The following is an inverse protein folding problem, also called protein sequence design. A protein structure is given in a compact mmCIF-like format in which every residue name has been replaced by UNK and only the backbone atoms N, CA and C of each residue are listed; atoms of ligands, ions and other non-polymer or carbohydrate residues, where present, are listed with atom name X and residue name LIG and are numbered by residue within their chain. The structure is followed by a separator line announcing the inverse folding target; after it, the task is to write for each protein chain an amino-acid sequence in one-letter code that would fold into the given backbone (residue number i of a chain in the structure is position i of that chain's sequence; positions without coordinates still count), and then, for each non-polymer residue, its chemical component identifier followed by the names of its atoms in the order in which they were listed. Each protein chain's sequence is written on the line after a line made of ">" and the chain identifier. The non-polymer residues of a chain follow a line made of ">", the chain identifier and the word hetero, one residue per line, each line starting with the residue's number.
data_IF_845020303496
#
_entry.id   IF_845020303496
#
_cell.length_a   1.000
_cell.length_b   1.000
_cell.length_c   1.000
_cell.angle_alpha   90.00
_cell.angle_beta   90.00
_cell.angle_gamma   90.00
#
_symmetry.space_group_name_H-M   'P 1'
#
loop_
_entity.id
_entity.type
_entity.pdbx_description
1 polymer ?
#
# COMPACT_ATOMS: atom_id res chain seq x y z
N UNK A 1 -15.92 -6.79 21.20
CA UNK A 1 -14.64 -6.58 21.23
C UNK A 1 -14.44 -5.29 20.00
N UNK A 2 -13.82 -4.68 20.52
CA UNK A 2 -13.43 -3.38 19.23
C UNK A 2 -12.27 -4.09 18.52
N UNK A 3 -12.24 -3.97 17.44
CA UNK A 3 -11.32 -4.74 16.64
C UNK A 3 -10.32 -3.55 16.86
N UNK A 4 -9.26 -4.23 16.96
CA UNK A 4 -7.97 -4.43 17.63
C UNK A 4 -6.72 -3.35 16.10
N UNK A 5 -6.53 -2.29 15.94
CA UNK A 5 -5.15 -2.35 14.53
C UNK A 5 -4.38 -2.59 15.07
N UNK A 6 -3.82 -3.00 13.68
CA UNK A 6 -2.31 -3.97 13.57
C UNK A 6 -1.23 -2.75 13.13
N UNK A 7 0.11 -2.46 13.84
CA UNK A 7 1.16 -1.64 13.35
C UNK A 7 2.02 -2.49 12.82
N UNK A 8 2.39 -2.53 11.78
CA UNK A 8 3.70 -3.30 11.37
C UNK A 8 4.62 -1.92 11.46
N UNK A 9 6.00 -2.29 12.58
CA UNK A 9 7.09 -1.71 12.95
C UNK A 9 8.13 -2.48 11.96
N UNK A 10 8.49 -1.56 11.11
CA UNK A 10 10.60 -2.06 10.24
C UNK A 10 11.11 -0.74 10.63
N UNK A 11 12.02 -1.66 11.26
CA UNK A 11 13.61 -0.58 11.79
C UNK A 11 14.66 -1.48 12.56
N UNK A 12 15.39 -1.08 11.53
CA UNK A 12 17.20 -1.66 12.19
C UNK A 12 17.39 -1.89 13.14
N UNK A 13 16.85 -0.77 13.86
CA UNK A 13 17.23 0.09 15.45
C UNK A 13 16.69 -0.40 16.22
N UNK A 14 17.53 -1.52 17.40
CA UNK A 14 16.62 -2.15 18.45
C UNK A 14 16.49 -1.08 19.09
N UNK A 15 16.64 0.28 19.66
CA UNK A 15 16.50 1.32 20.70
C UNK A 15 15.14 1.43 20.63
N UNK A 16 15.07 2.52 18.92
CA UNK A 16 14.44 3.11 18.17
C UNK A 16 12.85 2.06 18.27
N UNK A 17 13.00 0.95 17.85
CA UNK A 17 11.88 -0.16 17.44
C UNK A 17 11.57 -0.60 18.52
N UNK A 18 11.96 -0.31 20.24
CA UNK A 18 11.64 -1.00 21.08
C UNK A 18 10.99 0.08 21.55
N UNK A 19 10.93 0.66 21.93
CA UNK A 19 10.72 2.16 22.39
C UNK A 19 9.77 3.12 21.48
N UNK A 20 8.99 3.10 20.48
CA UNK A 20 8.30 2.74 19.26
C UNK A 20 7.03 1.94 19.76
N UNK A 21 7.15 0.91 19.94
CA UNK A 21 6.50 -0.59 19.89
C UNK A 21 5.69 0.04 20.91
N UNK A 22 6.25 0.11 22.40
CA UNK A 22 5.88 0.70 23.67
C UNK A 22 4.47 1.90 23.40
N UNK A 23 5.58 2.47 22.81
CA UNK A 23 4.76 3.70 22.42
C UNK A 23 3.42 3.57 21.92
N UNK A 24 3.42 3.09 20.68
CA UNK A 24 2.25 2.63 20.06
C UNK A 24 0.66 1.07 20.60
N UNK A 25 1.83 0.55 21.39
CA UNK A 25 1.07 -0.40 22.35
C UNK A 25 0.16 0.20 23.17
N UNK A 26 0.68 1.49 24.24
CA UNK A 26 0.19 2.73 24.99
C UNK A 26 -1.03 3.33 24.44
N UNK A 27 -0.97 3.32 22.75
CA UNK A 27 -1.88 4.18 22.11
C UNK A 27 -2.68 3.56 21.65
N UNK A 28 -2.91 2.13 22.35
CA UNK A 28 -3.85 0.95 21.91
C UNK A 28 -3.79 0.40 20.27
N UNK A 29 -2.88 0.15 20.44
CA UNK A 29 -2.23 -0.45 18.69
C UNK A 29 -1.41 -1.69 19.22
N UNK A 30 -1.96 -2.96 18.55
CA UNK A 30 -1.45 -4.18 18.20
C UNK A 30 0.09 -3.57 17.53
N UNK A 31 1.25 -4.31 17.77
CA UNK A 31 1.97 -3.91 17.50
C UNK A 31 2.69 -5.25 16.84
N UNK A 32 3.33 -5.19 15.62
CA UNK A 32 4.73 -6.53 15.39
C UNK A 32 5.48 -5.94 14.45
N UNK A 33 6.79 -5.91 15.85
CA UNK A 33 7.94 -5.21 15.33
C UNK A 33 9.07 -6.40 14.00
N UNK A 34 9.79 -5.69 13.48
CA UNK A 34 10.87 -6.22 12.63
C UNK A 34 11.97 -5.57 12.73
N UNK A 35 12.92 -6.50 12.49
CA UNK A 35 14.32 -5.94 12.26
C UNK A 35 14.61 -5.31 11.11
N UNK A 36 14.10 -5.75 10.26
CA UNK A 36 14.21 -5.61 8.62
C UNK A 36 13.23 -5.74 7.74
N UNK A 37 12.97 -5.33 6.34
CA UNK A 37 11.65 -5.23 5.63
C UNK A 37 11.85 -6.73 5.06
N UNK A 38 12.87 -7.92 4.70
CA UNK A 38 12.96 -9.17 4.40
C UNK A 38 12.13 -9.72 5.77
N UNK A 39 12.59 -9.85 6.84
CA UNK A 39 11.99 -10.27 7.97
C UNK A 39 9.85 -9.94 7.74
N UNK A 40 9.45 -8.71 7.98
CA UNK A 40 8.47 -8.22 7.48
C UNK A 40 8.20 -9.27 6.42
N UNK A 41 8.19 -9.31 5.28
CA UNK A 41 7.84 -9.98 4.09
C UNK A 41 7.81 -11.68 4.12
N UNK A 42 8.39 -12.20 5.09
CA UNK A 42 8.58 -13.28 5.03
C UNK A 42 7.03 -13.83 5.76
N UNK A 43 6.73 -12.88 6.65
CA UNK A 43 5.33 -13.15 7.71
C UNK A 43 3.98 -12.46 7.14
N UNK A 44 4.57 -11.63 6.72
CA UNK A 44 3.18 -10.46 5.45
C UNK A 44 2.70 -11.22 5.17
N UNK A 45 1.37 -12.14 5.00
CA UNK A 45 1.07 -12.74 3.84
C UNK A 45 -0.32 -11.86 2.87
N UNK A 46 -0.58 -10.92 3.22
CA UNK A 46 -1.41 -9.84 2.45
C UNK A 46 -2.61 -10.22 2.31
N UNK A 47 -2.93 -11.48 3.72
CA UNK A 47 -4.70 -11.59 3.75
C UNK A 47 -4.99 -10.48 4.85
N UNK A 48 -5.45 -9.67 5.08
CA UNK A 48 -6.11 -8.96 5.87
C UNK A 48 -6.43 -9.29 6.75
N UNK A 49 -5.77 -8.51 8.13
CA UNK A 49 -6.65 -9.62 9.49
C UNK A 49 -7.07 -8.03 10.56
N UNK A 50 -8.45 -8.06 10.45
CA UNK A 50 -8.67 -7.06 11.28
C UNK A 50 -9.75 -5.53 10.80
N UNK A 51 -9.83 -4.55 11.41
CA UNK A 51 -10.19 -3.47 11.63
C UNK A 51 -9.66 -2.18 10.67
N UNK A 52 -8.19 -2.91 10.39
CA UNK A 52 -7.15 -1.95 9.98
C UNK A 52 -5.82 -2.81 9.87
N UNK A 53 -4.69 -2.35 9.10
CA UNK A 53 -3.19 -2.40 9.51
C UNK A 53 -2.61 -1.29 8.91
N UNK A 54 -1.74 -0.82 9.55
CA UNK A 54 -0.46 0.01 8.96
C UNK A 54 1.03 -0.22 9.10
N UNK A 55 1.76 -0.03 8.26
CA UNK A 55 3.40 -0.21 7.93
C UNK A 55 3.73 1.40 8.68
N UNK A 56 4.54 1.32 9.64
CA UNK A 56 5.42 2.12 9.94
C UNK A 56 7.03 1.84 9.44
N UNK A 57 7.62 2.15 8.74
CA UNK A 57 9.26 1.87 8.26
C UNK A 57 10.38 2.85 8.35
N UNK A 58 11.22 2.82 8.78
CA UNK A 58 12.64 3.25 8.30
C UNK A 58 12.50 3.30 7.07
N UNK A 59 13.27 4.59 6.53
CA UNK A 59 13.40 4.44 5.07
C UNK A 59 15.03 3.70 4.70
N UNK A 60 15.87 4.10 5.34
CA UNK A 60 17.49 3.35 5.79
C UNK A 60 17.68 2.68 6.33
N UNK A 61 17.47 1.08 5.56
CA UNK A 61 17.82 0.06 6.37
C UNK A 61 18.94 -0.97 5.75
N UNK A 62 20.01 -1.71 6.32
CA UNK A 62 20.17 -2.14 5.39
C UNK A 62 19.82 -3.76 4.73
N UNK A 63 20.33 -4.29 3.40
CA UNK A 63 19.90 -4.95 2.56
C UNK A 63 18.31 -4.31 1.83
N UNK A 64 17.49 -3.89 2.26
CA UNK A 64 16.64 -3.53 1.80
C UNK A 64 16.03 -2.37 2.54
N UNK A 65 15.83 -1.08 1.82
CA UNK A 65 15.52 0.19 1.98
C UNK A 65 13.94 0.06 2.13
N UNK A 66 13.22 1.10 2.99
CA UNK A 66 12.02 1.02 3.35
C UNK A 66 11.47 1.15 1.71
N UNK A 67 11.82 2.11 1.22
CA UNK A 67 11.02 2.35 -0.54
C UNK A 67 11.41 1.07 -1.22
N UNK A 68 11.87 0.34 -1.41
CA UNK A 68 12.26 -1.06 -1.95
C UNK A 68 11.40 -1.79 -1.08
N UNK A 69 11.05 -1.79 0.07
CA UNK A 69 9.60 -2.70 0.88
C UNK A 69 8.67 -2.25 0.23
N UNK A 70 8.40 -0.77 0.41
CA UNK A 70 7.12 -0.52 -0.50
C UNK A 70 6.60 -0.63 -1.85
N UNK A 71 8.21 -0.73 -3.02
CA UNK A 71 7.77 -1.39 -3.87
C UNK A 71 7.56 -2.88 -3.99
N UNK A 72 7.95 -3.58 -3.54
CA UNK A 72 7.66 -4.84 -3.04
C UNK A 72 6.39 -5.02 -2.45
N UNK A 73 5.57 -4.37 -2.06
CA UNK A 73 4.37 -5.02 -1.43
C UNK A 73 3.65 -4.27 -2.01
N UNK A 74 3.50 -3.35 -3.68
CA UNK A 74 3.22 -2.67 -4.34
C UNK A 74 3.35 -3.66 -5.70
N UNK A 75 4.16 -4.74 -5.80
CA UNK A 75 4.50 -5.24 -6.62
C UNK A 75 3.30 -6.86 -6.22
N UNK A 76 3.28 -7.04 -4.81
CA UNK A 76 2.87 -8.10 -4.65
C UNK A 76 1.20 -7.41 -4.54
N UNK A 77 0.74 -6.58 -4.88
CA UNK A 77 -0.69 -5.83 -4.58
C UNK A 77 -1.50 -5.55 -3.67
N UNK A 78 -0.59 -5.28 -2.59
CA UNK A 78 -0.89 -4.72 -1.61
C UNK A 78 -1.18 -3.54 -1.48
N UNK A 79 -2.26 -3.08 -0.31
CA UNK A 79 -3.22 -1.71 -0.27
C UNK A 79 -2.83 -1.24 0.76
N UNK A 80 -1.74 -1.61 1.54
CA UNK A 80 -1.24 -1.93 3.24
C UNK A 80 -0.88 -0.34 3.07
N UNK A 81 -1.54 0.64 3.67
CA UNK A 81 -0.79 2.56 3.99
C UNK A 81 0.70 2.39 5.23
N UNK A 82 1.19 2.78 3.70
CA UNK A 82 2.91 3.01 4.70
C UNK A 82 2.77 4.42 5.35
N UNK A 83 3.49 4.40 6.34
CA UNK A 83 4.21 5.61 6.71
C UNK A 83 5.10 5.75 7.16
N UNK A 84 6.09 6.53 6.66
CA UNK A 84 7.92 6.72 6.55
C UNK A 84 8.56 7.21 7.36
N UNK A 85 9.33 6.73 8.56
CA UNK A 85 9.57 7.44 9.46
C UNK A 85 11.64 7.12 9.22
N UNK A 86 12.19 8.26 9.28
CA UNK A 86 13.93 8.51 8.92
C UNK A 86 14.39 9.34 9.90
N UNK A 87 16.06 9.05 9.82
CA UNK A 87 16.94 10.58 10.91
C UNK A 87 17.34 11.42 9.84
N UNK A 88 17.07 11.21 8.87
CA UNK A 88 17.46 12.10 7.45
C UNK A 88 16.37 12.54 6.46
N UNK A 89 16.14 13.16 6.97
CA UNK A 89 14.17 13.89 5.97
C UNK A 89 15.26 14.68 4.83
N UNK A 90 15.41 13.82 3.93
CA UNK A 90 15.46 13.79 2.34
C UNK A 90 14.38 14.18 1.38
N UNK A 91 14.42 15.27 1.31
CA UNK A 91 13.37 16.20 0.58
C UNK A 91 13.26 14.88 -0.82
N UNK A 92 14.18 14.34 -1.89
CA UNK A 92 13.51 13.79 -2.76
C UNK A 92 12.99 12.21 -2.25
N UNK A 93 13.50 12.05 -1.02
CA UNK A 93 13.32 10.54 -1.01
C UNK A 93 11.66 10.60 -0.38
N UNK A 94 11.19 11.76 0.32
CA UNK A 94 10.12 12.12 0.70
C UNK A 94 9.26 11.98 -0.12
N UNK A 95 9.30 13.03 -0.99
CA UNK A 95 8.63 13.26 -2.46
C UNK A 95 8.45 11.64 -3.39
N UNK A 96 9.65 10.82 -3.18
CA UNK A 96 9.58 9.83 -3.99
C UNK A 96 8.25 8.92 -3.35
N UNK A 97 8.99 8.51 -1.74
CA UNK A 97 7.61 7.74 -1.09
C UNK A 97 6.10 8.24 -1.32
N UNK A 98 5.94 9.25 -1.34
CA UNK A 98 4.51 9.99 -1.55
C UNK A 98 3.87 9.66 -3.05
N UNK A 99 4.50 10.31 -4.05
CA UNK A 99 4.78 9.63 -5.06
C UNK A 99 4.28 8.01 -5.46
N UNK A 100 5.08 7.19 -4.68
CA UNK A 100 4.64 5.93 -4.40
C UNK A 100 3.28 5.26 -3.53
N UNK A 101 2.45 6.15 -3.40
CA UNK A 101 1.43 6.11 -2.69
C UNK A 101 1.77 5.95 -0.82
N UNK A 102 2.95 6.31 -0.26
CA UNK A 102 2.75 6.47 0.70
C UNK A 102 1.84 7.55 1.86
N UNK A 103 1.48 6.79 2.20
CA UNK A 103 0.18 7.66 3.14
C UNK A 103 0.70 9.00 3.99
N UNK A 104 2.12 8.99 5.23
CA UNK A 104 2.96 10.05 5.46
C UNK A 104 4.08 9.69 5.55
N UNK A 105 4.84 10.82 6.01
CA UNK A 105 6.71 10.64 5.82
C UNK A 105 6.81 11.34 7.11
N UNK A 106 7.48 10.83 8.29
CA UNK A 106 8.12 11.59 9.66
C UNK A 106 9.75 11.76 9.46
N UNK A 107 10.00 12.89 9.73
CA UNK A 107 11.57 12.93 10.18
C UNK A 107 12.04 12.87 12.06
N UNK A 108 12.68 11.82 12.08
CA UNK A 108 13.29 11.99 13.63
C UNK A 108 14.23 13.09 13.91
N UNK A 109 13.95 13.53 15.36
CA UNK A 109 13.07 13.39 15.95
C UNK A 109 11.47 13.93 16.07
N UNK A 110 10.57 13.08 16.05
CA UNK A 110 9.38 13.34 16.09
C UNK A 110 8.20 13.10 17.49
N UNK A 111 7.54 14.16 17.70
CA UNK A 111 6.96 13.69 18.62
C UNK A 111 5.84 12.65 18.70
N UNK A 112 5.46 12.32 20.16
CA UNK A 112 4.38 10.88 20.18
C UNK A 112 3.40 11.04 19.21
N UNK A 113 2.46 11.91 19.85
CA UNK A 113 1.10 12.42 18.87
C UNK A 113 1.86 12.91 17.39
N UNK A 114 2.78 12.45 16.96
CA UNK A 114 2.82 12.95 15.27
C UNK A 114 2.82 11.77 14.94
N UNK A 115 3.45 10.48 15.11
CA UNK A 115 3.63 9.18 15.24
C UNK A 115 1.63 8.53 14.63
N UNK A 116 1.10 8.86 15.73
CA UNK A 116 0.06 8.44 16.28
C UNK A 116 -1.20 8.95 15.45
N UNK A 117 -0.66 10.27 15.21
CA UNK A 117 -2.06 10.80 14.49
C UNK A 117 -1.64 10.57 13.00
N UNK A 118 -0.18 10.41 12.56
CA UNK A 118 -0.05 9.89 10.59
C UNK A 118 -0.87 8.54 10.65
N UNK A 119 -0.47 7.46 11.71
CA UNK A 119 -0.95 6.24 11.46
C UNK A 119 -2.67 6.02 11.47
N UNK A 120 -3.09 7.35 12.34
CA UNK A 120 -4.60 7.03 12.48
C UNK A 120 -5.19 7.85 11.02
N UNK A 121 -4.57 8.73 10.61
CA UNK A 121 -4.62 9.23 9.13
C UNK A 121 -4.93 8.47 8.27
N UNK A 122 -3.56 7.42 7.89
CA UNK A 122 -3.50 6.47 7.10
C UNK A 122 -4.51 5.45 7.39
N UNK A 123 -4.93 5.25 8.39
CA UNK A 123 -5.86 4.33 8.65
C UNK A 123 -7.35 4.56 7.84
N UNK A 124 -7.76 5.89 8.61
CA UNK A 124 -8.94 6.59 8.17
C UNK A 124 -9.11 6.67 6.58
N UNK A 125 -7.98 7.10 5.55
CA UNK A 125 -8.31 6.92 4.41
C UNK A 125 -8.04 5.20 3.70
N UNK A 126 -7.29 4.59 4.23
CA UNK A 126 -7.54 3.22 3.84
C UNK A 126 -9.34 2.74 4.21
N UNK A 127 -10.37 3.37 5.44
CA UNK A 127 -11.57 2.85 5.39
C UNK A 127 -12.03 3.81 4.41
N UNK A 128 -12.25 4.56 4.21
CA UNK A 128 -12.88 5.64 3.06
C UNK A 128 -12.92 5.00 2.00
N UNK A 129 -11.48 4.80 1.48
CA UNK A 129 -11.07 4.02 0.32
C UNK A 129 -11.68 2.68 -0.07
N UNK A 130 -11.54 1.72 0.93
CA UNK A 130 -12.37 0.75 1.56
C UNK A 130 -13.53 0.70 1.09
N UNK A 131 -14.45 1.80 1.86
CA UNK A 131 -15.78 2.11 2.12
C UNK A 131 -16.59 2.71 0.54
N UNK A 132 -15.51 2.85 -0.29
CA UNK A 132 -16.16 3.69 -1.53
C UNK A 132 -16.70 2.64 -2.30
N UNK A 133 -17.99 3.04 -3.31
CA UNK A 133 -18.12 2.47 -4.08
C UNK A 133 -17.31 2.08 -5.23
N UNK A 134 -16.32 2.16 -5.68
CA UNK A 134 -14.89 2.24 -6.32
C UNK A 134 -14.03 1.54 -5.96
N UNK A 135 -13.91 0.99 -4.22
CA UNK A 135 -13.06 0.45 -3.93
C UNK A 135 -13.80 -0.87 -4.15
N UNK A 136 -15.29 -0.84 -3.39
CA UNK A 136 -16.38 -2.28 -4.01
C UNK A 136 -16.14 -2.96 -4.86
N UNK A 137 -16.32 -2.07 -6.55
CA UNK A 137 -15.90 -2.88 -7.27
C UNK A 137 -14.76 -2.79 -7.99
N UNK A 138 -13.57 -2.44 -7.73
CA UNK A 138 -12.33 -3.16 -7.69
C UNK A 138 -12.05 -4.78 -6.75
N UNK A 139 -12.79 -4.37 -6.32
CA UNK A 139 -12.67 -5.83 -5.45
C UNK A 139 -13.52 -7.12 -5.87
N UNK A 140 -14.35 -7.05 -6.77
CA UNK A 140 -14.86 -7.81 -7.67
C UNK A 140 -13.90 -8.31 -9.07
N UNK A 141 -12.69 -7.38 -9.25
CA UNK A 141 -11.80 -8.14 -10.59
C UNK A 141 -10.86 -9.38 -9.71
N UNK A 142 -10.42 -10.24 -10.62
CA UNK A 142 -9.96 -11.06 -10.92
C UNK A 142 -8.49 -11.00 -10.40
N UNK A 143 -7.78 -11.70 -9.87
CA UNK A 143 -6.16 -10.78 -10.03
C UNK A 143 -5.60 -11.04 -11.12
N UNK A 144 -5.87 -11.52 -12.65
CA UNK A 144 -5.52 -11.17 -13.62
C UNK A 144 -6.64 -10.15 -13.93
N UNK A 145 -7.69 -10.01 -14.22
CA UNK A 145 -8.29 -8.42 -14.02
C UNK A 145 -7.57 -7.01 -13.74
N UNK A 146 -7.11 -7.38 -12.40
CA UNK A 146 -6.52 -6.65 -11.99
C UNK A 146 -5.20 -5.95 -12.54
N UNK A 147 -4.29 -7.19 -12.75
CA UNK A 147 -3.02 -7.20 -13.50
C UNK A 147 -2.98 -6.42 -14.87
N UNK A 148 -4.63 -6.25 -15.71
CA UNK A 148 -4.78 -5.80 -16.89
C UNK A 148 -5.00 -4.37 -16.31
N UNK A 149 -6.02 -3.94 -15.51
CA UNK A 149 -6.17 -2.95 -15.12
C UNK A 149 -4.77 -2.15 -14.88
N UNK A 150 -4.18 -2.24 -13.98
CA UNK A 150 -2.80 -2.03 -13.67
C UNK A 150 -2.10 -1.63 -14.89
N UNK A 151 -1.74 -2.50 -16.08
CA UNK A 151 -0.92 -1.77 -17.40
C UNK A 151 -1.86 -0.73 -18.03
N UNK A 152 -3.10 -0.80 -18.26
CA UNK A 152 -4.21 0.05 -18.81
C UNK A 152 -3.70 1.10 -18.42
N UNK A 153 -3.94 1.63 -17.06
CA UNK A 153 -3.93 2.99 -16.07
C UNK A 153 -2.27 3.41 -16.48
N UNK A 154 -1.30 2.62 -16.47
CA UNK A 154 0.03 2.56 -17.22
C UNK A 154 0.13 3.14 -19.12
N UNK A 155 -1.10 2.77 -19.26
CA UNK A 155 -0.90 3.35 -20.73
C UNK A 155 -0.59 2.57 -21.51
N UNK A 156 -0.46 0.89 -21.54
CA UNK A 156 0.18 -0.13 -21.93
C UNK A 156 -0.54 -0.01 -23.12
N UNK A 157 -0.26 -0.37 -24.58
CA UNK A 157 -1.16 -0.66 -25.28
C UNK A 157 -1.52 -2.36 -25.28
N UNK A 158 -2.51 -2.99 -25.57
CA UNK A 158 -3.07 -4.62 -25.48
C UNK A 158 -1.88 -5.39 -26.14
N UNK A 159 -0.87 -4.91 -26.65
CA UNK A 159 0.17 -5.97 -27.74
C UNK A 159 1.09 -6.31 -26.19
N UNK A 160 1.83 -4.94 -25.85
CA UNK A 160 2.67 -4.73 -24.59
C UNK A 160 2.28 -5.36 -23.41
N UNK A 161 0.88 -5.58 -22.86
CA UNK A 161 0.19 -5.93 -22.20
C UNK A 161 0.12 -7.41 -21.88
N UNK A 162 0.29 -8.40 -23.06
CA UNK A 162 0.44 -9.35 -23.68
C UNK A 162 1.52 -10.13 -23.55
N UNK A 163 2.46 -9.25 -24.11
CA UNK A 163 4.09 -9.75 -23.94
C UNK A 163 4.58 -9.94 -22.18
N UNK A 164 4.00 -8.67 -21.71
CA UNK A 164 4.34 -8.47 -20.24
C UNK A 164 3.51 -9.98 -19.36
N UNK A 165 2.46 -10.11 -19.45
CA UNK A 165 1.80 -10.93 -18.90
C UNK A 165 1.63 -12.60 -19.30
N UNK A 166 2.37 -12.86 -20.87
CA UNK A 166 2.27 -13.81 -21.25
C UNK A 166 1.19 -14.85 -22.20
N UNK A 167 0.49 -13.90 -22.40
CA UNK A 167 -0.91 -14.33 -22.53
C UNK A 167 -1.10 -13.68 -24.29
N UNK A 168 -2.00 -13.94 -24.98
CA UNK A 168 -2.42 -13.37 -26.14
C UNK A 168 -3.35 -12.18 -26.28
N UNK A 169 -2.69 -11.48 -27.52
CA UNK A 169 -3.77 -10.20 -27.22
C UNK A 169 -5.05 -10.67 -27.28
N UNK A 170 -5.97 -11.29 -27.48
CA UNK A 170 -7.28 -11.60 -27.53
C UNK A 170 -7.80 -11.96 -26.00
N UNK A 171 -7.00 -12.65 -25.11
CA UNK A 171 -7.20 -12.57 -23.84
C UNK A 171 -7.19 -11.50 -23.19
N UNK A 172 -5.94 -10.41 -23.57
CA UNK A 172 -6.23 -9.23 -22.65
C UNK A 172 -7.20 -8.58 -23.21
N UNK A 173 -7.59 -8.55 -24.15
CA UNK A 173 -9.09 -7.93 -24.97
C UNK A 173 -10.29 -8.67 -23.77
N UNK A 174 -10.31 -9.45 -23.61
CA UNK A 174 -11.72 -10.67 -22.84
C UNK A 174 -11.09 -10.24 -21.39
N UNK A 175 -10.05 -10.04 -21.34
CA UNK A 175 -9.77 -9.70 -19.39
C UNK A 175 -10.68 -8.34 -19.42
N UNK A 176 -10.24 -7.18 -20.57
CA UNK A 176 -10.60 -5.85 -20.69
C UNK A 176 -12.26 -5.56 -20.42
N UNK A 177 -12.63 -6.67 -21.62
CA UNK A 177 -14.14 -6.51 -21.73
C UNK A 177 -15.04 -6.82 -20.05
N UNK A 178 -14.23 -8.38 -19.05
CA UNK A 178 -14.87 -8.41 -18.45
C UNK A 178 -14.44 -7.49 -16.94
N UNK A 179 -13.61 -6.74 -16.74
CA UNK A 179 -13.51 -5.66 -16.26
C UNK A 179 -14.27 -4.40 -16.08
N UNK A 180 -14.44 -4.03 -17.20
CA UNK A 180 -15.52 -2.63 -18.12
C UNK A 180 -16.56 -3.58 -17.21
N UNK A 181 -17.07 -4.40 -17.63
CA UNK A 181 -18.73 -4.85 -17.26
C UNK A 181 -18.48 -5.20 -15.80
N UNK A 182 -17.50 -5.77 -15.11
CA UNK A 182 -17.51 -5.50 -13.56
C UNK A 182 -17.40 -3.90 -12.91
N UNK A 183 -16.51 -3.31 -13.27
CA UNK A 183 -16.73 -2.06 -13.10
C UNK A 183 -18.00 -1.23 -13.33
N UNK A 184 -18.45 -1.64 -14.58
CA UNK A 184 -20.21 -1.24 -14.64
C UNK A 184 -19.47 0.38 -15.96
N UNK A 185 -18.40 0.46 -16.26
CA UNK A 185 -18.14 1.17 -17.45
C UNK A 185 -18.12 0.68 -18.77
N UNK A 186 -17.93 1.97 -19.69
CA UNK A 186 -18.57 1.96 -21.04
C UNK A 186 -17.01 2.77 -21.95
N UNK A 187 -16.50 3.34 -21.09
CA UNK A 187 -15.39 3.67 -21.89
C UNK A 187 -14.03 4.23 -20.78
N UNK A 188 -12.58 4.47 -21.75
CA UNK A 188 -11.30 4.24 -20.91
C UNK A 188 -11.69 5.11 -20.14
N UNK A 189 -12.04 6.63 -20.62
CA UNK A 189 -11.61 7.67 -19.40
C UNK A 189 -12.82 7.41 -18.48
N UNK A 190 -13.87 6.63 -18.19
CA UNK A 190 -14.51 6.38 -17.40
C UNK A 190 -13.56 5.16 -16.33
N UNK A 191 -13.61 4.70 -16.95
CA UNK A 191 -12.34 3.14 -16.19
C UNK A 191 -11.57 3.88 -15.70
N UNK A 192 -10.00 5.11 -15.89
CA UNK A 192 -9.25 5.70 -15.30
C UNK A 192 -9.73 6.80 -14.36
N UNK A 193 -11.17 7.16 -14.08
CA UNK A 193 -11.84 7.71 -13.03
C UNK A 193 -12.29 6.35 -12.04
N UNK A 194 -12.63 5.87 -12.40
CA UNK A 194 -12.36 4.56 -11.35
C UNK A 194 -11.62 4.10 -10.93
N UNK A 195 -10.29 3.87 -11.90
CA UNK A 195 -9.11 3.17 -11.22
C UNK A 195 -8.16 4.28 -10.31
N UNK A 196 -8.48 5.42 -10.83
CA UNK A 196 -7.69 6.30 -9.68
C UNK A 196 -7.76 7.84 -8.96
N UNK A 197 -9.29 6.94 -8.32
CA UNK A 197 -10.08 7.78 -7.48
C UNK A 197 -10.45 9.02 -7.74
N UNK A 198 -10.62 9.51 -9.06
CA UNK A 198 -11.02 10.61 -9.50
C UNK A 198 -12.27 10.81 -9.23
N UNK A 199 -13.39 11.34 -8.63
CA UNK A 199 -14.85 11.44 -8.93
C UNK A 199 -14.75 12.50 -8.01
#
# INVERSE_FOLDING_TARGET
>A
MPATTCVYLVDDNDGFRDSTAWLLETAGFEVRAFASGGAFLTLFDNTRHGDGECLVSDIRMPQMSGLQLQDELLRRGSTLPVVFVTAHGDVPLAVEAMRKGASNFLEKPFSDDALVDAIRTALSRERVQAGSPQSAALAKLSPRERQVLDLVVASKPNKIIADILGISIKTVELHRANMMSKLGVRSLPELMKVALGHG
#
